data_IF_782562535348
#
_entry.id   IF_782562535348
#
_cell.length_a   1.000
_cell.length_b   1.000
_cell.length_c   1.000
_cell.angle_alpha   90.00
_cell.angle_beta   90.00
_cell.angle_gamma   90.00
#
_symmetry.space_group_name_H-M   'P 1'
#
loop_
_entity.id
_entity.type
_entity.pdbx_description
1 polymer ?
#
# COMPACT_ATOMS: atom_id res chain seq x y z
N UNK A 1 -1.58 12.07 -7.63
CA UNK A 1 -2.45 11.08 -7.59
C UNK A 1 -3.55 10.64 -7.93
N UNK A 2 -3.74 9.27 -8.62
CA UNK A 2 -5.33 8.80 -9.43
C UNK A 2 -6.07 8.69 -9.19
N UNK A 3 -7.15 9.90 -8.38
CA UNK A 3 -8.12 9.54 -8.15
C UNK A 3 -9.06 9.33 -8.44
N UNK A 4 -9.14 8.43 -9.99
CA UNK A 4 -10.47 7.33 -10.39
C UNK A 4 -10.03 5.80 -9.70
N UNK A 5 -8.71 5.77 -9.44
CA UNK A 5 -8.73 4.02 -9.11
C UNK A 5 -9.12 4.19 -7.45
N UNK A 6 -8.51 5.10 -6.85
CA UNK A 6 -9.04 5.36 -5.09
C UNK A 6 -10.75 5.42 -4.99
N UNK A 7 -11.35 6.20 -6.13
CA UNK A 7 -13.01 5.81 -6.34
C UNK A 7 -13.57 4.28 -6.60
N UNK A 8 -12.78 3.88 -6.97
CA UNK A 8 -13.06 2.83 -7.54
C UNK A 8 -12.89 1.53 -6.69
N UNK A 9 -12.15 1.53 -6.30
CA UNK A 9 -11.73 0.83 -5.02
C UNK A 9 -11.92 0.60 -3.86
N UNK A 10 -12.27 2.11 -3.50
CA UNK A 10 -13.27 2.52 -2.43
C UNK A 10 -14.69 2.16 -2.66
N UNK A 11 -15.15 2.05 -3.77
CA UNK A 11 -16.48 1.77 -4.47
C UNK A 11 -16.27 0.35 -4.14
N UNK A 12 -15.27 -0.38 -4.09
CA UNK A 12 -15.97 -2.02 -4.54
C UNK A 12 -15.41 -2.55 -3.05
N UNK A 13 -14.53 -1.83 -2.13
CA UNK A 13 -14.71 -2.14 -0.44
C UNK A 13 -15.88 -1.99 -0.24
N UNK A 14 -16.27 -0.64 -0.29
CA UNK A 14 -17.38 -0.20 -0.05
C UNK A 14 -18.79 -1.04 -0.01
N UNK A 15 -19.07 -1.58 -1.53
CA UNK A 15 -19.49 -2.56 -1.74
C UNK A 15 -19.55 -4.08 -0.81
N UNK A 16 -18.14 -4.21 -0.92
CA UNK A 16 -18.17 -5.71 -0.51
C UNK A 16 -18.20 -5.94 1.41
N UNK A 17 -17.91 -4.91 1.54
CA UNK A 17 -18.68 -4.52 3.00
C UNK A 17 -19.93 -4.58 3.33
N UNK A 18 -21.05 -4.48 2.81
CA UNK A 18 -22.45 -4.25 3.10
C UNK A 18 -22.68 -5.47 2.36
N UNK A 19 -21.65 -6.47 1.21
CA UNK A 19 -22.58 -8.26 1.29
C UNK A 19 -23.06 -9.10 2.57
N UNK A 20 -22.25 -8.68 3.40
CA UNK A 20 -22.06 -9.40 4.84
C UNK A 20 -23.55 -8.97 5.37
N UNK A 21 -24.09 -7.58 5.66
CA UNK A 21 -24.84 -7.42 6.00
C UNK A 21 -26.25 -7.83 5.39
N UNK A 22 -26.18 -7.68 3.92
CA UNK A 22 -27.11 -7.78 3.28
C UNK A 22 -27.60 -9.12 2.82
N UNK A 23 -26.28 -10.38 2.58
CA UNK A 23 -26.58 -11.79 3.36
C UNK A 23 -27.52 -12.10 4.31
N UNK A 24 -26.54 -11.62 5.87
CA UNK A 24 -27.70 -12.16 7.00
C UNK A 24 -28.99 -11.46 6.81
N UNK A 25 -29.45 -10.68 6.04
CA UNK A 25 -30.56 -9.65 6.08
C UNK A 25 -31.51 -10.55 5.17
N UNK A 26 -31.12 -11.22 4.08
CA UNK A 26 -31.72 -11.91 3.05
C UNK A 26 -32.10 -13.33 4.09
N UNK A 27 -31.18 -13.93 4.38
CA UNK A 27 -31.02 -15.04 5.48
C UNK A 27 -32.24 -15.24 5.78
N UNK A 28 -31.93 -13.87 6.98
CA UNK A 28 -32.96 -13.89 8.32
C UNK A 28 -34.26 -13.65 7.46
N UNK A 29 -34.74 -12.97 7.13
CA UNK A 29 -35.76 -12.76 6.21
C UNK A 29 -36.11 -13.80 5.42
N UNK A 30 -35.61 -14.63 4.67
CA UNK A 30 -35.90 -16.09 4.10
C UNK A 30 -36.44 -17.34 5.06
N UNK A 31 -35.80 -17.39 6.16
CA UNK A 31 -35.53 -18.46 7.12
C UNK A 31 -36.90 -18.20 8.37
N UNK A 32 -36.83 -16.33 8.84
CA UNK A 32 -37.75 -16.30 9.38
C UNK A 32 -39.41 -16.04 9.25
N UNK A 33 -39.29 -15.92 7.60
CA UNK A 33 -40.90 -16.15 7.12
C UNK A 33 -40.88 -17.17 7.16
N UNK A 34 -40.21 -18.26 6.49
CA UNK A 34 -40.03 -19.97 6.26
C UNK A 34 -40.69 -20.57 8.05
N UNK A 35 -40.05 -20.17 8.79
CA UNK A 35 -40.38 -20.60 10.34
C UNK A 35 -41.85 -20.13 10.30
N UNK A 36 -42.36 -18.60 10.49
CA UNK A 36 -43.48 -18.42 10.93
C UNK A 36 -44.66 -18.91 9.84
N UNK A 37 -44.43 -19.16 8.07
CA UNK A 37 -45.00 -20.46 7.58
C UNK A 37 -45.51 -21.69 8.11
N UNK A 38 -44.02 -22.13 8.43
CA UNK A 38 -44.26 -23.56 8.94
C UNK A 38 -44.71 -23.92 10.59
N UNK A 39 -44.65 -22.92 11.48
CA UNK A 39 -44.93 -23.19 12.62
C UNK A 39 -46.61 -23.50 12.87
N UNK A 40 -47.13 -22.96 12.23
CA UNK A 40 -48.71 -23.08 12.41
C UNK A 40 -49.50 -24.76 11.54
N UNK A 41 -48.64 -24.76 10.56
CA UNK A 41 -48.98 -25.85 9.34
C UNK A 41 -48.04 -27.01 9.68
N UNK A 42 -47.22 -27.67 11.10
CA UNK A 42 -46.67 -28.56 11.20
C UNK A 42 -47.01 -29.16 12.35
N UNK A 43 -47.36 -30.32 12.32
CA UNK A 43 -47.42 -31.51 13.27
C UNK A 43 -46.64 -31.72 14.22
N UNK A 44 -46.70 -31.91 15.52
CA UNK A 44 -45.84 -32.37 16.96
C UNK A 44 -45.53 -33.96 15.89
N UNK A 45 -44.65 -34.17 15.99
CA UNK A 45 -42.85 -33.73 17.17
C UNK A 45 -42.22 -32.51 16.57
N UNK A 46 -42.36 -31.95 14.68
CA UNK A 46 -41.64 -31.52 13.96
C UNK A 46 -41.97 -29.98 14.29
N UNK A 47 -42.89 -29.39 15.23
CA UNK A 47 -42.49 -27.92 15.37
C UNK A 47 -41.31 -27.54 16.26
N UNK A 48 -40.60 -28.41 17.02
CA UNK A 48 -39.10 -28.01 17.72
C UNK A 48 -38.26 -27.17 16.29
N UNK A 49 -38.54 -28.12 14.96
CA UNK A 49 -37.68 -28.07 13.57
C UNK A 49 -38.13 -26.34 13.14
N UNK A 50 -39.61 -26.50 13.51
CA UNK A 50 -39.92 -25.03 12.84
C UNK A 50 -39.23 -23.79 13.63
N UNK A 51 -39.40 -23.83 15.01
CA UNK A 51 -38.88 -23.04 15.59
C UNK A 51 -37.75 -22.63 15.36
N UNK A 52 -36.29 -23.97 15.63
CA UNK A 52 -35.09 -23.75 15.73
C UNK A 52 -35.08 -22.84 14.41
N UNK A 53 -35.70 -23.21 12.84
CA UNK A 53 -35.80 -21.94 11.72
C UNK A 53 -35.64 -20.85 12.02
N UNK A 54 -36.95 -20.30 13.52
CA UNK A 54 -37.10 -19.20 13.50
C UNK A 54 -36.02 -18.57 14.25
N UNK A 55 -35.73 -19.32 15.17
CA UNK A 55 -34.65 -18.93 15.94
C UNK A 55 -33.24 -18.62 15.17
N UNK A 56 -32.75 -19.19 14.09
CA UNK A 56 -31.55 -19.00 13.68
C UNK A 56 -31.97 -17.68 12.52
N UNK A 57 -33.32 -17.54 11.74
CA UNK A 57 -33.62 -16.22 11.30
C UNK A 57 -33.37 -15.09 11.65
N UNK A 58 -33.95 -15.22 13.41
CA UNK A 58 -33.54 -14.48 14.16
C UNK A 58 -32.60 -13.97 14.49
N UNK A 59 -31.56 -14.56 14.65
CA UNK A 59 -29.97 -14.64 14.96
C UNK A 59 -29.54 -14.21 13.39
N UNK A 60 -29.26 -14.59 12.95
CA UNK A 60 -29.22 -13.21 11.41
C UNK A 60 -29.98 -12.55 10.86
N UNK A 61 -30.83 -12.52 11.58
CA UNK A 61 -31.49 -10.38 11.93
C UNK A 61 -30.70 -9.80 12.30
N UNK A 62 -30.26 -10.11 13.62
CA UNK A 62 -29.53 -9.65 15.18
C UNK A 62 -28.17 -9.28 13.91
N UNK A 63 -27.62 -10.35 13.67
CA UNK A 63 -26.03 -10.29 13.17
C UNK A 63 -26.29 -9.40 12.11
N UNK A 64 -27.17 -9.06 11.00
CA UNK A 64 -27.01 -8.10 10.27
C UNK A 64 -27.23 -6.77 10.48
N UNK A 65 -28.10 -6.45 11.94
CA UNK A 65 -28.46 -5.54 12.00
C UNK A 65 -26.77 -5.03 13.11
N UNK A 66 -26.36 -5.76 13.69
CA UNK A 66 -24.97 -5.31 14.42
C UNK A 66 -23.74 -5.24 13.42
N UNK A 67 -23.53 -5.94 12.11
CA UNK A 67 -22.90 -5.55 10.82
C UNK A 67 -23.22 -4.38 10.70
N UNK A 68 -24.73 -4.26 10.26
CA UNK A 68 -24.83 -2.56 9.72
C UNK A 68 -24.32 -1.68 10.63
N UNK A 69 -24.49 -1.92 12.13
CA UNK A 69 -23.74 -0.69 13.10
C UNK A 69 -22.40 -0.50 13.36
N UNK A 70 -21.42 -1.66 12.76
CA UNK A 70 -19.83 -2.09 12.76
C UNK A 70 -20.38 -0.84 11.54
N UNK A 71 -20.96 -1.26 9.98
CA UNK A 71 -20.36 -0.72 8.89
C UNK A 71 -20.67 0.76 8.93
N UNK A 72 -21.68 1.26 9.70
CA UNK A 72 -22.08 2.50 9.48
C UNK A 72 -21.31 3.23 10.76
N UNK A 73 -20.86 2.73 12.08
CA UNK A 73 -20.21 3.34 12.77
C UNK A 73 -18.33 3.29 12.31
N UNK A 74 -17.85 2.44 11.74
CA UNK A 74 -16.87 2.97 10.70
C UNK A 74 -16.80 3.46 9.46
N UNK A 75 -18.14 4.28 9.23
CA UNK A 75 -17.90 5.40 8.38
C UNK A 75 -17.32 6.64 8.71
N UNK A 76 -15.97 6.76 8.32
CA UNK A 76 -15.72 8.39 8.13
C UNK A 76 -16.99 8.87 7.15
N UNK A 77 -17.34 9.93 7.59
CA UNK A 77 -18.51 10.00 6.19
C UNK A 77 -17.31 10.99 5.20
N UNK A 78 -17.42 10.49 3.82
CA UNK A 78 -17.14 11.00 2.98
C UNK A 78 -17.44 12.27 2.64
N UNK A 79 -16.59 13.09 3.34
CA UNK A 79 -16.70 14.36 2.92
C UNK A 79 -15.36 14.64 2.19
N UNK A 80 -15.89 15.25 0.65
CA UNK A 80 -15.47 16.15 -0.09
C UNK A 80 -14.27 16.80 0.92
N UNK A 81 -12.92 17.08 0.95
CA UNK A 81 -12.22 18.06 1.72
C UNK A 81 -12.74 19.15 2.03
N UNK A 82 -13.36 19.83 3.01
CA UNK A 82 -13.64 20.96 3.22
C UNK A 82 -13.06 21.51 3.19
N UNK A 83 -12.91 22.82 1.99
CA UNK A 83 -11.75 23.94 2.36
C UNK A 83 -11.87 25.12 3.17
N UNK A 84 -13.13 24.77 4.23
CA UNK A 84 -12.74 25.68 5.19
C UNK A 84 -12.82 24.43 6.97
N UNK A 85 -12.34 23.67 6.60
CA UNK A 85 -11.96 22.31 7.53
C UNK A 85 -11.20 23.00 8.52
N UNK A 86 -11.51 23.56 9.62
CA UNK A 86 -10.51 23.66 10.91
C UNK A 86 -9.41 22.29 10.79
N UNK A 87 -8.20 22.99 10.96
CA UNK A 87 -7.37 21.97 11.03
C UNK A 87 -7.08 21.06 12.31
N UNK A 88 -7.38 19.87 11.87
CA UNK A 88 -7.40 18.88 12.86
C UNK A 88 -6.39 19.37 14.09
N UNK A 89 -6.89 19.07 15.34
CA UNK A 89 -6.46 19.87 16.49
C UNK A 89 -4.58 18.64 16.46
N UNK A 90 -3.52 20.11 16.49
CA UNK A 90 -2.64 19.71 16.14
C UNK A 90 -1.53 18.76 17.43
N UNK A 91 -1.80 17.31 17.38
CA UNK A 91 -1.06 16.03 18.42
C UNK A 91 0.47 16.86 17.06
N UNK A 92 1.16 17.85 17.55
CA UNK A 92 2.37 18.01 17.44
C UNK A 92 3.12 17.25 18.88
N UNK A 93 3.63 16.45 18.00
CA UNK A 93 4.71 16.31 19.08
C UNK A 93 6.73 17.09 18.49
N UNK A 94 6.56 18.20 19.26
CA UNK A 94 8.10 19.09 19.27
C UNK A 94 8.62 18.10 19.02
N UNK A 95 9.80 18.46 18.19
CA UNK A 95 11.32 17.80 17.98
C UNK A 95 11.81 18.58 19.04
N UNK A 96 12.66 17.72 19.79
CA UNK A 96 13.77 18.48 20.13
C UNK A 96 14.96 19.08 19.26
N UNK A 97 15.57 20.11 19.71
CA UNK A 97 16.23 21.10 18.72
C UNK A 97 17.39 20.03 18.14
N UNK A 98 18.15 19.11 18.85
CA UNK A 98 19.39 18.29 18.23
C UNK A 98 18.75 17.58 16.76
N UNK A 99 17.53 16.54 17.54
CA UNK A 99 17.10 15.77 16.95
C UNK A 99 16.83 16.61 15.23
N UNK A 100 15.98 17.79 15.50
CA UNK A 100 15.31 18.65 14.13
C UNK A 100 16.85 18.87 13.26
N UNK A 101 18.12 19.25 13.92
CA UNK A 101 19.31 19.01 13.23
C UNK A 101 19.68 17.79 12.43
N UNK A 102 19.76 16.93 13.06
CA UNK A 102 19.83 15.63 12.79
C UNK A 102 19.00 15.30 11.88
N UNK A 103 17.85 15.04 11.89
CA UNK A 103 16.59 15.10 10.86
C UNK A 103 17.39 15.75 9.47
N UNK A 104 17.21 17.31 9.51
CA UNK A 104 17.78 18.21 8.77
C UNK A 104 18.97 17.55 7.86
N UNK A 105 19.88 17.15 8.38
CA UNK A 105 21.37 17.01 8.06
C UNK A 105 21.25 15.59 7.13
N UNK A 106 20.27 14.69 7.78
CA UNK A 106 20.07 13.18 7.08
C UNK A 106 19.02 13.65 5.49
N UNK A 107 18.30 14.97 5.71
CA UNK A 107 17.50 14.68 4.29
C UNK A 107 18.38 15.86 3.66
N UNK A 108 19.91 16.63 3.88
CA UNK A 108 20.82 17.21 2.82
C UNK A 108 21.31 16.17 2.39
N UNK A 109 21.87 15.25 3.35
CA UNK A 109 22.98 13.64 2.85
C UNK A 109 21.76 13.15 1.66
N UNK A 110 20.42 12.54 1.96
CA UNK A 110 19.75 12.24 0.74
C UNK A 110 19.59 13.47 -0.08
N UNK A 111 19.57 14.29 -0.37
CA UNK A 111 19.33 15.47 -1.59
C UNK A 111 20.99 15.20 -1.78
N UNK A 112 22.09 15.56 -1.60
CA UNK A 112 23.51 15.01 -1.68
C UNK A 112 23.63 13.80 -2.78
N UNK A 113 22.96 12.71 -2.36
CA UNK A 113 22.89 11.43 -2.79
C UNK A 113 21.88 11.81 -4.11
N UNK A 114 21.34 12.50 -4.28
CA UNK A 114 20.28 12.55 -5.51
C UNK A 114 18.98 11.44 -4.98
N UNK A 115 18.70 11.13 -3.91
CA UNK A 115 17.37 10.64 -3.78
C UNK A 115 16.28 11.68 -3.23
N UNK A 116 16.47 12.58 -3.41
CA UNK A 116 15.50 14.06 -3.00
C UNK A 116 16.60 15.09 -4.16
N UNK A 117 15.24 15.80 -5.32
CA UNK A 117 15.42 16.62 -5.99
C UNK A 117 15.97 17.88 -4.93
N UNK A 118 17.00 18.73 -5.15
CA UNK A 118 17.60 19.89 -3.95
C UNK A 118 15.91 20.59 -3.98
N UNK A 119 15.70 21.15 -3.14
CA UNK A 119 14.31 22.25 -2.31
C UNK A 119 13.54 21.24 -3.30
N UNK A 120 13.61 19.74 -2.91
CA UNK A 120 12.19 19.37 -3.11
C UNK A 120 10.88 18.98 -1.95
N UNK A 121 11.51 19.00 -1.06
CA UNK A 121 10.59 19.11 0.22
C UNK A 121 11.56 19.92 1.11
N UNK A 122 11.15 21.53 1.81
CA UNK A 122 11.29 22.38 2.44
C UNK A 122 11.58 22.09 3.76
N UNK A 123 12.44 22.52 4.08
CA UNK A 123 13.31 22.13 6.08
C UNK A 123 11.68 22.18 7.07
N UNK A 124 11.00 23.32 6.80
CA UNK A 124 9.78 23.21 7.69
C UNK A 124 8.88 22.11 7.19
N UNK A 125 8.96 21.46 5.82
CA UNK A 125 7.83 20.40 5.72
C UNK A 125 8.38 19.12 5.82
N UNK A 126 9.82 19.16 5.90
CA UNK A 126 10.10 17.48 6.85
C UNK A 126 9.88 17.92 8.07
N UNK A 127 9.95 18.71 9.39
CA UNK A 127 9.90 19.10 10.61
C UNK A 127 8.56 18.84 10.56
N UNK A 128 7.49 19.96 10.33
CA UNK A 128 6.27 19.61 10.16
C UNK A 128 5.74 18.37 10.18
N UNK A 129 6.34 17.61 9.21
CA UNK A 129 5.63 15.92 9.28
C UNK A 129 6.33 15.21 10.00
N UNK A 130 7.60 15.33 10.74
CA UNK A 130 7.96 14.66 11.39
C UNK A 130 7.44 15.06 13.02
N UNK A 131 7.01 16.47 13.24
CA UNK A 131 6.02 16.71 14.64
C UNK A 131 4.90 15.56 14.15
N UNK A 132 3.93 15.39 13.25
CA UNK A 132 2.72 15.09 13.31
C UNK A 132 3.01 13.66 12.71
N UNK A 133 3.97 12.64 12.37
CA UNK A 133 4.55 11.50 12.75
C UNK A 133 4.15 11.06 13.81
N UNK A 134 4.88 11.39 14.58
CA UNK A 134 5.39 10.36 15.80
C UNK A 134 6.35 11.29 17.05
N UNK A 135 6.46 10.49 18.09
CA UNK A 135 7.10 10.71 19.41
C UNK A 135 9.18 10.39 19.30
N UNK A 136 9.88 11.30 18.54
CA UNK A 136 10.90 10.31 18.41
C UNK A 136 11.98 10.60 19.88
N UNK A 137 12.36 9.68 20.22
CA UNK A 137 13.63 9.77 21.39
C UNK A 137 15.11 10.10 20.90
N UNK A 138 15.10 9.44 19.58
CA UNK A 138 16.36 9.18 18.88
C UNK A 138 15.75 9.39 17.12
N UNK A 139 16.76 10.06 16.32
CA UNK A 139 16.61 10.46 14.83
C UNK A 139 17.81 9.38 14.30
N UNK A 140 17.73 8.20 13.92
CA UNK A 140 18.64 7.06 13.08
C UNK A 140 17.65 7.17 12.07
N UNK A 141 18.12 6.60 10.54
CA UNK A 141 17.92 6.35 9.19
C UNK A 141 16.55 5.76 9.20
N UNK A 142 16.12 4.97 10.24
CA UNK A 142 14.64 4.24 10.21
C UNK A 142 13.89 5.10 10.87
N UNK A 143 13.69 6.34 11.89
CA UNK A 143 13.14 7.33 12.20
C UNK A 143 13.45 8.36 10.81
N UNK A 144 14.15 9.03 9.78
CA UNK A 144 14.22 9.75 8.67
C UNK A 144 13.27 8.83 7.85
N UNK A 145 13.30 7.69 7.43
CA UNK A 145 12.87 7.02 6.50
C UNK A 145 11.26 7.00 6.73
N UNK A 146 10.92 6.79 7.85
CA UNK A 146 9.30 7.10 8.22
C UNK A 146 8.89 8.16 7.82
N UNK A 147 9.82 9.79 8.23
CA UNK A 147 9.71 10.76 8.05
C UNK A 147 9.52 11.17 5.95
N UNK A 148 10.29 10.42 5.48
CA UNK A 148 10.35 10.37 4.14
C UNK A 148 9.09 9.60 3.22
N UNK A 149 8.36 8.84 4.31
CA UNK A 149 7.60 7.79 3.55
C UNK A 149 6.46 8.53 3.84
N UNK A 150 6.10 9.32 5.03
CA UNK A 150 4.81 10.35 5.34
C UNK A 150 4.62 11.33 4.37
N UNK A 151 5.99 11.85 3.67
CA UNK A 151 6.45 13.19 3.12
C UNK A 151 5.79 12.71 1.40
N UNK A 152 6.03 11.75 1.69
CA UNK A 152 5.74 10.96 0.12
C UNK A 152 4.44 10.50 -0.30
N UNK A 153 3.51 10.27 1.01
CA UNK A 153 1.67 9.94 1.22
C UNK A 153 1.33 11.13 0.97
N UNK A 154 1.62 12.09 1.24
CA UNK A 154 0.97 13.37 1.59
C UNK A 154 1.29 14.39 0.12
N UNK A 155 1.80 13.60 -1.01
CA UNK A 155 2.50 14.44 -2.14
C UNK A 155 1.85 14.29 -3.32
N UNK A 156 0.91 15.09 -4.05
CA UNK A 156 0.79 15.16 -5.44
C UNK A 156 1.36 16.24 -6.11
N UNK A 157 2.77 16.12 -7.11
CA UNK A 157 2.81 15.56 -7.68
C UNK A 157 3.87 14.72 -6.79
N UNK A 158 4.41 12.73 -6.74
CA UNK A 158 5.39 12.18 -5.84
C UNK A 158 6.46 12.81 -6.01
N UNK A 159 7.30 11.80 -4.91
CA UNK A 159 8.87 12.48 -4.93
C UNK A 159 9.44 12.07 -6.55
N UNK A 160 10.24 12.83 -6.77
CA UNK A 160 10.59 12.40 -7.81
C UNK A 160 11.86 10.91 -8.21
N UNK A 161 12.69 11.01 -7.19
CA UNK A 161 13.66 9.99 -7.26
C UNK A 161 13.02 8.92 -6.41
N UNK A 162 12.07 9.15 -5.83
CA UNK A 162 11.89 7.43 -4.61
C UNK A 162 10.42 7.15 -4.85
N UNK A 163 10.15 5.81 -4.60
CA UNK A 163 8.90 5.50 -4.95
C UNK A 163 8.68 4.00 -3.72
N UNK A 164 7.64 4.20 -2.88
CA UNK A 164 7.04 3.32 -1.45
C UNK A 164 6.34 2.64 -1.97
N UNK A 165 6.70 1.39 -1.81
CA UNK A 165 5.68 0.12 -1.92
C UNK A 165 4.95 -0.47 -0.46
N UNK A 166 4.25 -0.83 -0.26
CA UNK A 166 3.51 -1.33 1.14
C UNK A 166 3.98 -2.89 0.53
N UNK A 167 4.87 -3.02 2.00
CA UNK A 167 4.82 -4.49 1.65
C UNK A 167 4.37 -5.75 2.04
N UNK A 168 2.94 -5.76 3.11
CA UNK A 168 2.14 -6.30 4.04
C UNK A 168 0.98 -6.22 3.64
N UNK A 169 0.51 -5.40 2.94
CA UNK A 169 -0.59 -5.68 2.61
C UNK A 169 -1.64 -6.40 0.90
N UNK A 170 -2.75 -6.68 0.84
CA UNK A 170 -2.98 -7.63 -0.35
C UNK A 170 -2.46 -7.49 -1.68
N UNK A 171 -1.78 -7.83 -2.08
CA UNK A 171 -1.63 -8.00 -3.45
C UNK A 171 -2.67 -7.71 -4.62
N UNK A 172 -2.71 -6.48 -5.64
CA UNK A 172 -3.56 -6.59 -6.41
C UNK A 172 -2.77 -6.45 -8.03
N UNK A 173 -3.70 -7.06 -9.01
CA UNK A 173 -3.35 -6.42 -10.17
C UNK A 173 -2.73 -5.42 -10.74
N UNK A 174 -3.45 -4.55 -10.05
CA UNK A 174 -3.20 -2.84 -10.06
C UNK A 174 -1.78 -2.48 -9.27
N UNK A 175 -1.72 -3.44 -8.64
CA UNK A 175 -0.34 -2.83 -7.78
C UNK A 175 0.98 -3.57 -8.72
N UNK A 176 0.51 -4.61 -9.49
CA UNK A 176 1.95 -4.63 -10.15
C UNK A 176 2.45 -3.48 -11.77
N UNK A 177 1.01 -3.37 -11.96
CA UNK A 177 1.14 -2.26 -12.76
C UNK A 177 1.70 -1.22 -11.93
N UNK A 178 1.45 -0.42 -11.04
CA UNK A 178 2.19 0.76 -10.34
C UNK A 178 3.73 0.67 -10.59
N UNK A 179 4.03 -0.52 -9.90
CA UNK A 179 5.60 -0.97 -9.34
C UNK A 179 6.21 -1.10 -11.07
N UNK A 180 5.73 -1.33 -12.29
CA UNK A 180 6.14 -0.95 -13.47
C UNK A 180 6.33 0.63 -13.46
N UNK A 181 5.31 1.36 -13.68
CA UNK A 181 5.50 2.65 -13.84
C UNK A 181 6.23 3.55 -12.95
N UNK A 182 6.64 3.38 -11.27
CA UNK A 182 7.16 3.66 -10.59
C UNK A 182 8.98 3.85 -11.24
N UNK A 183 9.06 2.17 -11.51
CA UNK A 183 10.75 1.93 -11.85
C UNK A 183 10.75 2.84 -13.06
N UNK A 184 10.00 3.36 -14.28
CA UNK A 184 10.06 3.62 -15.21
C UNK A 184 10.38 5.12 -14.85
N UNK A 185 9.12 6.26 -13.84
CA UNK A 185 9.15 7.48 -13.54
C UNK A 185 10.68 7.45 -12.83
N UNK A 186 11.34 6.55 -12.18
CA UNK A 186 12.31 7.56 -11.01
C UNK A 186 14.00 6.86 -11.83
N UNK A 187 13.21 5.89 -12.68
CA UNK A 187 14.97 5.97 -13.70
C UNK A 187 14.93 6.85 -14.75
N UNK A 188 14.07 7.84 -14.79
CA UNK A 188 13.94 8.98 -15.33
C UNK A 188 13.18 8.51 -17.04
N UNK A 189 12.71 6.96 -17.61
CA UNK A 189 12.40 6.91 -18.32
C UNK A 189 11.04 7.72 -19.25
N UNK A 190 11.09 8.57 -20.05
CA UNK A 190 10.33 9.39 -20.38
C UNK A 190 9.43 9.15 -21.76
N UNK A 191 9.76 7.33 -22.26
CA UNK A 191 9.31 6.71 -22.76
C UNK A 191 8.04 6.47 -23.00
N UNK A 192 7.12 6.10 -23.94
CA UNK A 192 5.62 5.32 -23.45
C UNK A 192 6.07 3.70 -22.99
N UNK A 193 5.42 3.43 -21.68
CA UNK A 193 5.06 2.04 -22.05
C UNK A 193 3.66 1.77 -22.24
N UNK A 194 3.91 0.77 -23.08
CA UNK A 194 2.43 0.25 -23.65
C UNK A 194 2.03 -0.91 -23.11
N UNK A 195 1.23 -1.77 -23.44
CA UNK A 195 0.59 -2.81 -23.66
C UNK A 195 0.37 -3.46 -22.20
N UNK A 196 0.99 -2.68 -20.96
CA UNK A 196 0.83 -3.32 -20.11
C UNK A 196 -0.30 -4.27 -19.17
N UNK A 197 0.12 -5.68 -19.17
CA UNK A 197 -1.08 -6.84 -18.70
C UNK A 197 -0.36 -7.49 -18.15
N UNK A 198 -1.28 -8.51 -16.98
CA UNK A 198 -0.74 -8.97 -15.66
C UNK A 198 -1.66 -10.04 -16.26
N UNK A 199 -1.43 -11.64 -16.47
CA UNK A 199 -1.71 -12.91 -16.08
C UNK A 199 -1.06 -14.03 -14.94
N UNK A 200 -2.22 -13.96 -14.21
CA UNK A 200 -1.96 -15.04 -13.09
C UNK A 200 -2.20 -16.78 -13.91
N UNK A 201 -1.09 -17.21 -13.66
CA UNK A 201 -0.82 -18.87 -14.06
C UNK A 201 -1.68 -19.53 -13.05
N UNK A 202 -1.42 -19.58 -11.73
CA UNK A 202 -1.68 -20.51 -10.58
C UNK A 202 -2.19 -19.51 -10.04
N UNK A 203 -3.14 -20.49 -8.67
CA UNK A 203 -3.15 -19.85 -7.11
C UNK A 203 -2.21 -18.84 -6.45
N UNK A 204 -2.64 -18.08 -6.01
CA UNK A 204 -1.70 -17.03 -4.68
C UNK A 204 -0.75 -18.67 -3.79
N UNK A 205 0.60 -18.50 -3.63
CA UNK A 205 1.07 -19.28 -2.82
C UNK A 205 1.62 -18.39 -1.80
N UNK A 206 1.73 -19.32 -0.19
CA UNK A 206 2.51 -18.65 0.92
C UNK A 206 3.87 -18.24 0.39
N UNK A 207 4.59 -17.50 1.29
CA UNK A 207 5.57 -17.19 0.96
C UNK A 207 6.97 -18.32 1.54
N UNK A 208 7.65 -18.10 0.53
CA UNK A 208 8.98 -19.70 0.46
C UNK A 208 9.91 -19.14 -0.13
N UNK A 209 11.01 -19.64 0.37
CA UNK A 209 12.91 -19.27 0.08
C UNK A 209 12.80 -19.44 -1.46
N UNK A 210 12.22 -20.29 -2.42
CA UNK A 210 12.29 -20.60 -3.48
C UNK A 210 10.71 -21.06 -4.16
N UNK A 211 10.00 -19.42 -4.59
CA UNK A 211 9.15 -19.49 -4.89
C UNK A 211 8.56 -19.83 -6.46
N UNK A 212 7.70 -20.53 -6.71
CA UNK A 212 7.52 -21.01 -7.91
C UNK A 212 6.42 -19.49 -9.07
N UNK A 213 7.04 -19.02 -9.96
CA UNK A 213 6.20 -18.22 -10.35
C UNK A 213 4.76 -18.33 -10.75
N UNK A 214 3.96 -17.66 -10.66
CA UNK A 214 2.60 -17.71 -10.59
C UNK A 214 1.84 -16.57 -11.32
N UNK A 215 2.40 -15.85 -11.59
CA UNK A 215 2.07 -14.89 -12.32
C UNK A 215 3.02 -14.52 -13.37
N UNK A 216 2.50 -13.93 -14.77
CA UNK A 216 3.50 -13.08 -15.55
C UNK A 216 3.10 -11.38 -15.87
N UNK A 217 4.54 -10.54 -15.92
CA UNK A 217 3.80 -9.14 -16.35
C UNK A 217 4.26 -8.73 -17.73
N UNK A 218 3.21 -8.54 -18.57
CA UNK A 218 3.90 -8.17 -19.82
C UNK A 218 3.80 -6.30 -20.15
N UNK A 219 4.96 -5.86 -20.65
CA UNK A 219 5.08 -4.60 -21.12
C UNK A 219 5.85 -4.29 -22.34
N UNK A 220 5.51 -3.30 -23.18
CA UNK A 220 6.32 -3.09 -24.17
C UNK A 220 7.69 -1.35 -23.84
N UNK A 221 8.38 -1.32 -23.64
CA UNK A 221 9.84 -0.21 -23.20
C UNK A 221 10.12 -0.13 -25.03
N UNK A 222 9.59 1.16 -25.25
CA UNK A 222 10.63 1.16 -26.69
C UNK A 222 9.17 0.39 -27.77
N UNK A 223 10.60 -0.18 -28.12
CA UNK A 223 10.72 -1.44 -29.42
C UNK A 223 10.79 -2.80 -28.89
N UNK A 224 10.83 -2.47 -27.63
CA UNK A 224 10.77 -3.96 -26.98
C UNK A 224 9.93 -4.84 -26.01
N UNK A 225 9.58 -5.85 -26.26
CA UNK A 225 8.35 -6.10 -24.99
C UNK A 225 9.05 -7.13 -24.19
N UNK A 226 8.66 -6.90 -22.96
CA UNK A 226 9.06 -7.21 -21.64
C UNK A 226 7.45 -8.68 -21.32
N UNK A 227 8.36 -9.55 -21.32
CA UNK A 227 7.30 -10.62 -20.48
C UNK A 227 8.15 -11.24 -18.89
N UNK A 228 7.70 -11.14 -17.91
CA UNK A 228 8.66 -11.25 -16.58
C UNK A 228 7.41 -11.93 -15.76
N UNK A 229 7.99 -13.30 -15.56
CA UNK A 229 7.36 -14.80 -14.75
C UNK A 229 7.86 -13.35 -13.33
N UNK A 230 6.70 -14.00 -12.19
CA UNK A 230 7.16 -13.67 -10.82
C UNK A 230 6.44 -14.42 -9.95
N UNK A 231 6.20 -14.19 -8.52
CA UNK A 231 5.26 -14.61 -7.85
C UNK A 231 4.52 -13.78 -6.95
N UNK A 232 2.93 -14.17 -7.05
CA UNK A 232 2.53 -13.21 -6.15
C UNK A 232 1.89 -14.30 -5.13
N UNK A 233 1.74 -13.40 -4.01
CA UNK A 233 1.02 -14.16 -2.84
C UNK A 233 0.03 -13.44 -2.19
N UNK A 234 -0.78 -14.03 -1.51
CA UNK A 234 -2.22 -13.76 -1.03
C UNK A 234 -2.14 -12.59 0.17
N UNK A 235 -1.04 -12.22 0.31
CA UNK A 235 -0.80 -11.18 1.54
C UNK A 235 0.88 -10.92 0.75
N UNK A 236 1.53 -9.93 1.26
CA UNK A 236 3.02 -9.57 0.98
C UNK A 236 3.20 -8.80 -0.85
N UNK A 237 4.30 -8.03 -0.64
CA UNK A 237 4.76 -7.87 -2.07
C UNK A 237 5.27 -8.99 -3.21
N UNK A 238 5.22 -8.78 -4.42
CA UNK A 238 5.35 -9.74 -5.60
C UNK A 238 6.93 -9.88 -5.58
N UNK A 239 7.06 -11.41 -5.17
CA UNK A 239 8.52 -11.85 -5.64
C UNK A 239 9.31 -12.18 -7.14
N UNK A 240 10.86 -11.40 -6.89
CA UNK A 240 11.15 -11.69 -8.53
C UNK A 240 10.79 -10.56 -9.37
N UNK A 241 10.03 -9.97 -9.03
CA UNK A 241 9.00 -8.88 -9.94
C UNK A 241 10.57 -7.78 -10.09
N UNK A 242 10.60 -7.17 -8.83
CA UNK A 242 11.86 -6.34 -8.60
C UNK A 242 12.99 -6.35 -9.45
N UNK A 243 13.38 -7.30 -8.58
CA UNK A 243 14.92 -7.79 -9.41
C UNK A 243 14.98 -8.10 -10.54
N UNK A 244 13.89 -8.06 -11.45
CA UNK A 244 13.58 -8.03 -12.82
C UNK A 244 13.47 -6.82 -13.80
N UNK A 245 13.11 -5.88 -13.45
CA UNK A 245 12.95 -4.65 -13.33
C UNK A 245 13.95 -3.62 -13.28
N UNK A 246 15.14 -3.97 -12.14
CA UNK A 246 16.05 -3.02 -12.29
C UNK A 246 16.92 -3.08 -13.47
N UNK A 247 17.65 -4.42 -13.95
CA UNK A 247 18.11 -4.18 -15.34
C UNK A 247 17.33 -4.05 -16.36
N UNK A 248 16.53 -3.66 -16.36
CA UNK A 248 15.44 -3.34 -17.59
C UNK A 248 15.27 -2.12 -17.97
N UNK A 249 15.46 -1.39 -16.64
CA UNK A 249 15.25 0.21 -16.65
C UNK A 249 16.48 0.88 -16.22
N UNK A 250 17.61 0.27 -15.31
CA UNK A 250 19.07 0.15 -15.21
C UNK A 250 19.81 -0.48 -16.17
N UNK A 251 19.76 -0.34 -17.16
CA UNK A 251 21.01 -1.84 -18.14
C UNK A 251 22.39 -1.56 -17.88
N UNK A 252 22.97 -2.15 -17.65
CA UNK A 252 24.64 -2.24 -17.05
C UNK A 252 25.13 -1.31 -17.80
N UNK A 253 24.93 -0.67 -18.50
CA UNK A 253 25.63 0.69 -19.50
C UNK A 253 25.45 1.93 -18.80
N UNK A 254 24.71 1.79 -18.54
CA UNK A 254 24.23 3.40 -17.34
C UNK A 254 24.70 3.16 -16.32
N UNK A 255 24.68 4.58 -16.14
CA UNK A 255 25.55 4.72 -14.91
C UNK A 255 24.75 4.47 -13.58
N UNK A 256 23.67 4.61 -13.74
CA UNK A 256 22.33 4.36 -12.23
C UNK A 256 22.49 2.82 -12.32
N UNK A 257 22.06 2.79 -10.56
CA UNK A 257 21.14 1.88 -10.28
C UNK A 257 19.90 2.03 -9.44
N UNK A 258 19.54 0.76 -9.23
CA UNK A 258 18.33 0.51 -8.47
C UNK A 258 18.90 0.32 -6.84
N UNK A 259 18.33 0.52 -5.60
CA UNK A 259 18.58 1.07 -4.13
C UNK A 259 17.44 0.64 -3.75
N UNK A 260 17.35 -0.43 -2.56
CA UNK A 260 16.54 -0.16 -1.80
C UNK A 260 17.10 -0.03 0.05
N UNK A 261 15.98 0.76 0.50
CA UNK A 261 16.11 1.49 1.85
C UNK A 261 16.22 -0.21 2.97
N UNK A 262 16.99 -0.28 3.28
CA UNK A 262 17.05 -1.97 4.36
C UNK A 262 15.93 -1.48 6.16
N UNK A 263 16.29 -0.37 6.34
CA UNK A 263 15.69 0.34 7.21
C UNK A 263 14.24 0.51 7.25
N UNK A 264 13.61 0.49 6.02
CA UNK A 264 12.22 0.88 6.37
C UNK A 264 11.25 -0.41 6.57
N UNK A 265 10.10 -0.06 6.85
CA UNK A 265 8.86 -1.11 6.87
C UNK A 265 8.09 -1.37 6.07
N UNK A 266 8.57 -0.50 4.65
CA UNK A 266 7.72 -0.71 3.32
C UNK A 266 8.99 -1.01 2.37
N UNK A 267 9.05 -0.84 1.27
CA UNK A 267 9.54 -1.23 0.07
C UNK A 267 10.06 0.23 -0.72
N UNK A 268 11.35 0.93 -0.17
CA UNK A 268 11.70 2.37 -0.53
C UNK A 268 12.25 1.92 -1.84
N UNK A 269 12.12 2.70 -2.82
CA UNK A 269 12.64 2.16 -4.24
C UNK A 269 13.45 3.62 -4.63
N UNK A 270 15.12 3.68 -5.06
CA UNK A 270 15.23 5.41 -5.53
C UNK A 270 16.10 4.33 -6.77
N UNK A 271 16.41 5.20 -7.75
CA UNK A 271 17.54 5.33 -8.82
C UNK A 271 18.26 6.21 -8.65
N UNK A 272 20.03 5.79 -8.60
CA UNK A 272 21.18 7.12 -8.13
C UNK A 272 22.62 6.23 -8.55
N UNK A 273 23.51 6.96 -8.49
CA UNK A 273 24.84 6.18 -8.83
C UNK A 273 25.13 5.89 -7.78
N UNK A 274 25.85 4.74 -7.96
CA UNK A 274 26.51 3.62 -6.87
C UNK A 274 27.88 4.90 -6.03
N UNK A 275 28.43 5.54 -6.72
CA UNK A 275 28.92 6.75 -6.03
C UNK A 275 28.63 7.34 -5.34
N UNK A 276 27.45 8.27 -5.39
CA UNK A 276 26.49 8.82 -4.25
C UNK A 276 25.81 8.04 -2.98
N UNK A 277 25.55 6.68 -3.71
CA UNK A 277 24.84 6.02 -2.10
C UNK A 277 26.12 5.26 -1.62
N UNK A 278 27.19 4.78 -1.92
CA UNK A 278 28.38 5.16 -1.27
C UNK A 278 29.15 5.53 -0.26
N UNK A 279 28.83 7.38 -0.98
CA UNK A 279 28.89 8.28 0.14
C UNK A 279 27.75 8.28 0.91
N UNK A 280 26.52 8.62 0.99
CA UNK A 280 25.22 8.31 2.20
C UNK A 280 25.84 7.14 2.90
N UNK A 281 25.91 5.98 2.42
CA UNK A 281 25.93 5.11 3.43
C UNK A 281 27.12 5.05 4.34
N UNK A 282 27.98 5.69 3.48
CA UNK A 282 29.30 5.69 4.61
C UNK A 282 28.91 7.23 5.67
N UNK A 283 28.32 7.60 5.25
CA UNK A 283 27.92 9.41 6.47
C UNK A 283 26.83 8.94 7.30
N UNK A 284 25.56 7.64 6.95
CA UNK A 284 24.69 6.98 7.74
C UNK A 284 25.34 6.13 8.51
N UNK A 285 25.97 5.42 8.58
CA UNK A 285 26.55 4.76 9.49
C UNK A 285 27.43 3.65 8.88
N UNK A 286 27.55 2.51 10.26
CA UNK A 286 28.71 1.45 9.34
C UNK A 286 28.27 0.28 8.56
N UNK A 287 26.93 0.37 8.70
CA UNK A 287 26.22 -1.18 7.74
C UNK A 287 25.34 -0.38 6.66
N UNK A 288 25.32 -0.55 5.35
CA UNK A 288 24.80 0.19 4.21
C UNK A 288 23.46 -0.03 4.27
N UNK A 289 22.57 1.37 5.24
CA UNK A 289 21.38 1.31 4.57
C UNK A 289 20.69 1.48 2.95
N UNK A 290 21.01 1.69 2.35
CA UNK A 290 20.50 1.33 0.95
C UNK A 290 21.67 0.50 0.02
N UNK A 291 21.27 -0.84 -0.56
CA UNK A 291 21.51 -1.74 -0.96
C UNK A 291 20.84 -2.10 -2.51
N UNK A 292 21.86 -2.11 -2.75
CA UNK A 292 21.53 -2.01 -4.66
C UNK A 292 20.46 -3.48 -4.74
N UNK A 293 19.67 -3.51 -5.65
CA UNK A 293 18.81 -4.18 -6.02
C UNK A 293 19.63 -5.24 -7.24
N UNK A 294 19.64 -6.49 -7.27
CA UNK A 294 20.54 -7.12 -8.28
C UNK A 294 19.83 -7.70 -9.02
#
# INVERSE_FOLDING_TARGET
MNSRRTGLFDRVLYRTRWIGPLLYLGCGLGMGWLGLWSIPNTPMPNQLMAWGILAFGLGCLWQAYKEFLEARDEEPPYSPPDPNRPAPPRWRHPLAPELQEQLLSTFALLEAAGILDPGEVSDAEVVECAEHTDVFEEMDIHSVTMVLEMLGDERDPPLRHLAFFTNQVEFYDDDAFAIVREFARISGYTGPLRQIGLETIDDHQRPSLDPTPNAVIEFEMGTTRHSLPFTVYAKYQPDGLIEQLAPIFAPPERAERFYVSQESMNLDITCTTPAQTAELNAAIGPEPSWVEIK
#
